data_IF_729195777998
#
_entry.id   IF_729195777998
#
_cell.length_a   1.000
_cell.length_b   1.000
_cell.length_c   1.000
_cell.angle_alpha   90.00
_cell.angle_beta   90.00
_cell.angle_gamma   90.00
#
_symmetry.space_group_name_H-M   'P 1'
#
loop_
_entity.id
_entity.type
_entity.pdbx_description
1 polymer ?
#
# COMPACT_ATOMS: atom_id res chain seq x y z
N UNK A 1 46.82 -21.10 7.50
CA UNK A 1 45.66 -21.97 7.59
C UNK A 1 44.22 -21.03 8.29
N UNK A 2 43.43 -20.17 7.52
CA UNK A 2 42.24 -19.78 8.08
C UNK A 2 41.32 -20.89 8.23
N UNK A 3 41.31 -21.63 9.21
CA UNK A 3 40.14 -22.59 9.62
C UNK A 3 38.70 -21.76 10.19
N UNK A 4 37.91 -20.84 8.88
CA UNK A 4 37.10 -20.16 9.23
C UNK A 4 35.90 -21.55 9.92
N UNK A 5 35.22 -20.76 10.91
CA UNK A 5 34.36 -21.63 11.55
C UNK A 5 32.99 -22.35 10.62
N UNK A 6 32.68 -23.14 11.32
CA UNK A 6 31.74 -23.93 10.75
C UNK A 6 30.14 -23.40 10.47
N UNK A 7 30.04 -23.13 8.75
CA UNK A 7 28.48 -22.21 9.36
C UNK A 7 27.54 -22.65 10.46
N UNK A 8 26.95 -21.63 10.93
CA UNK A 8 25.45 -21.93 11.70
C UNK A 8 24.63 -22.76 10.87
N UNK A 9 24.03 -23.99 11.37
CA UNK A 9 22.90 -24.59 11.09
C UNK A 9 22.07 -24.26 10.40
N UNK A 10 21.54 -24.07 9.73
CA UNK A 10 20.10 -23.84 8.92
C UNK A 10 19.01 -23.43 9.94
N UNK A 11 18.43 -22.37 9.66
CA UNK A 11 17.13 -22.61 10.77
C UNK A 11 16.24 -23.42 10.80
N UNK A 12 15.13 -23.91 11.67
CA UNK A 12 14.03 -25.27 11.91
C UNK A 12 12.95 -24.21 11.52
N UNK A 13 11.78 -24.97 10.77
CA UNK A 13 10.20 -24.82 11.22
C UNK A 13 10.12 -24.70 12.64
N UNK A 14 8.92 -24.23 13.25
CA UNK A 14 8.82 -24.50 14.69
C UNK A 14 7.84 -25.62 14.99
N UNK A 15 6.38 -26.00 14.79
CA UNK A 15 6.25 -27.28 14.58
C UNK A 15 6.74 -28.63 13.65
N UNK A 16 6.83 -29.74 13.52
CA UNK A 16 6.97 -30.61 13.36
C UNK A 16 5.90 -31.16 11.98
N UNK A 17 4.42 -30.37 12.41
CA UNK A 17 3.24 -30.42 11.69
C UNK A 17 3.64 -29.45 10.23
N UNK A 18 4.51 -28.22 9.95
CA UNK A 18 4.66 -27.18 8.93
C UNK A 18 5.47 -27.41 8.31
N UNK A 19 6.31 -28.48 8.63
CA UNK A 19 7.50 -29.54 7.55
C UNK A 19 6.31 -30.59 6.69
N UNK A 20 5.39 -31.48 7.56
CA UNK A 20 4.29 -32.60 6.79
C UNK A 20 3.64 -31.48 6.20
N UNK A 21 2.80 -30.79 6.38
CA UNK A 21 2.32 -29.86 5.74
C UNK A 21 3.06 -29.71 3.95
N UNK A 22 4.15 -28.86 3.88
CA UNK A 22 4.89 -28.24 2.88
C UNK A 22 4.68 -29.52 2.05
N UNK A 23 5.52 -30.93 2.81
CA UNK A 23 5.61 -32.03 2.09
C UNK A 23 4.93 -32.32 1.06
N UNK A 24 3.64 -32.27 1.74
CA UNK A 24 1.98 -32.67 1.25
C UNK A 24 1.88 -31.49 0.01
N UNK A 25 2.05 -30.83 0.01
CA UNK A 25 1.57 -29.57 -0.84
C UNK A 25 2.44 -29.84 -2.06
N UNK A 26 3.87 -30.17 -1.53
CA UNK A 26 5.08 -29.70 -2.55
C UNK A 26 4.56 -31.72 -3.29
N UNK A 27 4.39 -32.48 -2.74
CA UNK A 27 4.16 -33.84 -3.04
C UNK A 27 3.26 -33.82 -4.22
N UNK A 28 1.81 -33.64 -3.37
CA UNK A 28 0.33 -33.55 -4.50
C UNK A 28 0.71 -32.89 -5.51
N UNK A 29 1.17 -31.71 -5.05
CA UNK A 29 1.61 -31.06 -7.04
C UNK A 29 2.26 -31.23 -7.61
N UNK A 30 3.59 -32.21 -7.38
CA UNK A 30 4.29 -32.67 -8.47
C UNK A 30 3.80 -34.02 -8.47
N UNK A 31 3.38 -34.58 -8.04
CA UNK A 31 2.84 -36.00 -8.75
C UNK A 31 1.31 -35.89 -9.23
N UNK A 32 0.65 -34.46 -9.20
CA UNK A 32 -0.32 -34.41 -10.40
C UNK A 32 0.29 -33.39 -11.54
N UNK A 33 1.66 -33.43 -11.62
CA UNK A 33 2.47 -32.98 -12.82
C UNK A 33 2.42 -31.23 -12.76
N UNK A 34 1.69 -30.61 -11.63
CA UNK A 34 1.52 -28.93 -11.88
C UNK A 34 3.02 -28.28 -11.59
N UNK A 35 3.84 -28.84 -10.68
CA UNK A 35 5.13 -28.45 -10.39
C UNK A 35 6.53 -29.43 -10.81
N UNK A 36 7.39 -29.11 -10.74
CA UNK A 36 8.58 -29.58 -10.59
C UNK A 36 9.68 -29.07 -10.15
N UNK A 37 10.27 -29.99 -8.58
CA UNK A 37 12.02 -29.75 -8.15
C UNK A 37 12.49 -29.48 -8.91
N UNK A 38 13.20 -28.15 -8.80
CA UNK A 38 14.40 -27.69 -10.08
C UNK A 38 15.68 -28.07 -8.86
N UNK A 39 15.66 -27.55 -7.60
CA UNK A 39 16.50 -27.75 -6.78
C UNK A 39 15.95 -27.63 -5.34
N UNK A 40 17.02 -28.32 -4.25
CA UNK A 40 16.52 -28.73 -3.03
C UNK A 40 15.85 -30.00 -3.36
N UNK A 41 14.63 -29.88 -2.17
CA UNK A 41 13.68 -30.67 -1.85
C UNK A 41 13.55 -32.22 -0.57
N UNK A 42 14.96 -31.98 0.18
CA UNK A 42 15.07 -32.58 1.22
C UNK A 42 14.26 -32.21 2.43
N UNK A 43 13.47 -32.71 3.01
CA UNK A 43 12.61 -32.40 4.21
C UNK A 43 12.59 -33.51 5.09
N UNK A 44 12.77 -33.10 6.47
CA UNK A 44 12.85 -33.91 6.81
C UNK A 44 11.96 -33.53 8.53
N UNK A 45 10.93 -33.71 8.55
CA UNK A 45 9.44 -33.83 10.11
C UNK A 45 10.47 -33.75 11.49
N UNK A 46 11.28 -34.72 11.51
CA UNK A 46 11.37 -35.26 12.64
C UNK A 46 12.31 -34.01 13.59
N UNK A 47 13.63 -33.67 12.33
CA UNK A 47 14.42 -32.82 12.78
C UNK A 47 14.00 -31.70 12.55
N UNK A 48 12.52 -31.04 11.99
CA UNK A 48 12.39 -30.10 11.25
C UNK A 48 12.60 -29.21 10.63
N UNK A 49 13.18 -29.65 9.24
CA UNK A 49 14.06 -29.22 8.39
C UNK A 49 13.66 -29.79 7.30
N UNK A 50 13.43 -28.19 6.03
CA UNK A 50 13.19 -28.10 4.98
C UNK A 50 14.60 -27.30 3.99
N UNK A 51 15.03 -28.38 3.27
CA UNK A 51 15.95 -27.69 2.37
C UNK A 51 15.35 -26.13 1.63
N UNK A 52 16.35 -25.50 1.40
CA UNK A 52 15.71 -24.55 0.32
C UNK A 52 15.23 -25.18 -1.19
N UNK A 53 14.07 -24.82 -0.95
CA UNK A 53 13.40 -25.94 -2.50
C UNK A 53 13.18 -24.96 -3.18
N UNK A 54 13.68 -24.43 -4.37
CA UNK A 54 12.99 -24.06 -5.99
C UNK A 54 11.78 -24.71 -6.38
N UNK A 55 10.97 -24.62 -7.17
CA UNK A 55 9.96 -25.55 -7.90
C UNK A 55 9.63 -24.63 -9.03
N UNK A 56 9.13 -25.02 -10.32
CA UNK A 56 9.13 -24.46 -11.18
C UNK A 56 7.49 -25.19 -11.69
N UNK A 57 6.43 -23.73 -11.62
CA UNK A 57 5.21 -24.13 -12.25
C UNK A 57 5.09 -24.59 -13.77
N UNK A 58 4.52 -25.64 -13.62
CA UNK A 58 4.67 -26.50 -15.28
C UNK A 58 3.46 -25.25 -16.27
N UNK A 59 2.58 -25.34 -15.62
CA UNK A 59 0.64 -24.50 -16.30
C UNK A 59 1.10 -23.05 -15.31
N UNK A 60 1.59 -22.05 -16.45
CA UNK A 60 1.58 -20.45 -15.43
C UNK A 60 0.40 -19.46 -16.16
N UNK A 61 -0.86 -20.91 -16.31
CA UNK A 61 -2.15 -19.76 -16.47
C UNK A 61 -2.94 -19.34 -14.91
N UNK A 62 -3.45 -18.04 -15.15
CA UNK A 62 -4.21 -17.97 -13.41
C UNK A 62 -5.31 -19.28 -13.08
N UNK A 63 -5.69 -19.62 -13.84
CA UNK A 63 -6.58 -20.81 -14.35
C UNK A 63 -6.09 -22.04 -13.67
N UNK A 64 -5.05 -22.62 -14.00
CA UNK A 64 -4.41 -23.41 -13.22
C UNK A 64 -3.75 -23.47 -11.99
N UNK A 65 -3.31 -22.04 -12.05
CA UNK A 65 -3.15 -21.50 -9.94
C UNK A 65 -3.79 -21.82 -9.36
N UNK A 66 -5.40 -21.45 -9.59
CA UNK A 66 -6.25 -22.06 -8.83
C UNK A 66 -6.57 -23.05 -8.56
N UNK A 67 -6.31 -24.13 -9.14
CA UNK A 67 -6.57 -25.53 -8.93
C UNK A 67 -5.17 -26.42 -8.52
N UNK A 68 -4.13 -25.25 -7.94
CA UNK A 68 -3.31 -26.06 -6.96
C UNK A 68 -2.73 -25.63 -5.84
N UNK A 69 -3.21 -26.38 -4.73
CA UNK A 69 -3.53 -26.33 -3.49
C UNK A 69 -2.54 -25.40 -2.94
N UNK A 70 -1.21 -25.86 -3.62
CA UNK A 70 0.61 -25.68 -3.43
C UNK A 70 1.00 -23.64 -3.46
N UNK A 71 -0.05 -23.31 -4.80
CA UNK A 71 0.08 -22.15 -5.13
C UNK A 71 -1.27 -21.21 -4.60
N UNK A 72 -1.92 -21.95 -3.87
CA UNK A 72 -3.06 -20.97 -3.34
C UNK A 72 -3.04 -20.85 -1.87
N UNK A 73 -2.14 -21.70 -1.08
CA UNK A 73 -2.07 -21.18 0.34
C UNK A 73 -0.44 -20.54 0.45
N UNK A 74 -0.06 -20.24 1.59
CA UNK A 74 0.98 -19.62 2.03
C UNK A 74 1.57 -20.67 2.32
N UNK A 75 3.16 -21.31 1.92
CA UNK A 75 4.41 -22.17 2.23
C UNK A 75 4.53 -21.58 3.86
N UNK A 76 5.14 -20.40 4.06
CA UNK A 76 5.61 -20.07 4.99
C UNK A 76 6.82 -20.64 5.41
N UNK A 77 7.91 -21.44 4.65
CA UNK A 77 8.62 -22.11 4.43
C UNK A 77 9.66 -22.25 3.30
N UNK A 78 11.27 -22.71 3.39
CA UNK A 78 12.09 -22.23 2.77
C UNK A 78 12.06 -22.95 1.21
N UNK A 79 10.25 -22.91 0.50
CA UNK A 79 9.87 -23.21 -0.89
C UNK A 79 9.20 -22.00 -1.70
N UNK A 80 10.46 -21.85 -2.72
CA UNK A 80 10.08 -21.00 -3.67
C UNK A 80 9.16 -21.27 -5.14
N UNK A 81 8.38 -20.62 -5.59
CA UNK A 81 7.92 -21.15 -7.05
C UNK A 81 8.19 -19.87 -7.68
N UNK A 82 8.75 -20.33 -8.68
CA UNK A 82 8.76 -19.93 -9.81
C UNK A 82 7.76 -19.78 -11.03
N UNK A 83 7.02 -18.75 -11.50
CA UNK A 83 6.42 -18.97 -12.55
C UNK A 83 6.45 -18.00 -13.79
N UNK A 84 6.39 -18.74 -15.18
CA UNK A 84 6.77 -17.66 -16.25
C UNK A 84 5.76 -17.29 -16.67
N UNK A 85 6.31 -15.77 -16.66
CA UNK A 85 5.22 -14.43 -17.39
C UNK A 85 5.40 -14.48 -18.85
N UNK A 86 4.78 -14.19 -19.89
CA UNK A 86 4.68 -13.35 -20.73
C UNK A 86 5.09 -12.18 -20.83
N UNK A 87 4.63 -10.85 -19.74
CA UNK A 87 4.43 -9.61 -19.79
C UNK A 87 3.59 -9.69 -18.43
N UNK A 88 3.93 -7.74 -18.05
CA UNK A 88 3.28 -7.56 -17.10
C UNK A 88 1.95 -7.41 -16.95
N UNK A 89 0.77 -7.57 -17.91
CA UNK A 89 -0.34 -7.87 -17.73
C UNK A 89 -0.52 -9.37 -17.15
N UNK A 90 0.05 -10.41 -17.79
CA UNK A 90 -0.14 -11.80 -17.08
C UNK A 90 0.68 -11.57 -15.45
N UNK A 91 1.95 -11.35 -15.27
CA UNK A 91 1.57 -10.92 -14.18
C UNK A 91 1.20 -10.58 -13.10
N UNK A 92 -0.12 -9.20 -12.93
CA UNK A 92 -0.63 -8.23 -12.88
C UNK A 92 -2.03 -9.29 -12.25
N UNK A 93 -2.53 -10.08 -13.89
CA UNK A 93 -3.74 -10.83 -13.45
C UNK A 93 -3.49 -12.36 -12.77
N UNK A 94 -2.68 -12.66 -12.98
CA UNK A 94 -1.95 -13.72 -12.02
C UNK A 94 -1.96 -13.57 -9.78
N UNK A 95 -1.20 -12.24 -10.00
CA UNK A 95 -1.16 -11.75 -8.55
C UNK A 95 -2.45 -11.81 -7.96
N UNK A 96 -3.24 -11.03 -8.79
CA UNK A 96 -4.45 -10.64 -8.77
C UNK A 96 -5.40 -11.65 -8.16
N UNK A 97 -5.45 -12.91 -9.18
CA UNK A 97 -6.34 -14.00 -8.63
C UNK A 97 -5.42 -15.13 -7.83
N UNK A 98 -4.07 -15.22 -7.76
CA UNK A 98 -3.83 -16.20 -6.76
C UNK A 98 -3.51 -15.67 -5.15
N UNK A 99 -2.86 -14.80 -5.28
CA UNK A 99 -2.51 -13.66 -3.96
C UNK A 99 -3.85 -13.17 -3.08
N UNK A 100 -4.72 -13.25 -3.45
CA UNK A 100 -5.81 -12.67 -2.62
C UNK A 100 -5.64 -11.46 -2.98
N UNK A 101 -5.80 -10.71 -4.44
CA UNK A 101 -5.90 -9.34 -4.22
C UNK A 101 -4.53 -8.44 -3.83
N UNK A 102 -3.72 -8.47 -2.57
CA UNK A 102 -3.03 -7.41 -2.53
C UNK A 102 -2.18 -8.02 -1.00
N UNK A 103 -0.99 -8.77 -1.91
CA UNK A 103 0.24 -9.22 -0.56
C UNK A 103 0.61 -8.18 0.49
N UNK A 104 0.96 -9.08 1.39
CA UNK A 104 2.01 -7.59 1.96
C UNK A 104 3.16 -7.14 2.10
N UNK A 105 3.90 -7.82 1.12
CA UNK A 105 4.85 -7.38 0.32
C UNK A 105 5.22 -7.37 -1.40
N UNK A 106 5.64 -6.60 -1.80
CA UNK A 106 5.73 -6.76 -3.14
C UNK A 106 7.30 -6.46 -3.91
N UNK A 107 8.35 -7.27 -4.20
CA UNK A 107 9.38 -7.00 -5.04
C UNK A 107 9.90 -7.26 -6.41
N UNK A 108 10.31 -5.65 -7.08
CA UNK A 108 10.47 -5.96 -8.47
C UNK A 108 11.80 -5.84 -8.95
N UNK A 109 12.74 -6.42 -9.52
CA UNK A 109 13.70 -6.78 -9.95
C UNK A 109 14.46 -6.06 -11.02
N UNK A 110 14.23 -4.75 -11.64
CA UNK A 110 14.78 -3.99 -12.88
C UNK A 110 15.80 -2.76 -12.77
N UNK A 111 16.47 -2.56 -13.84
CA UNK A 111 16.60 -0.87 -13.84
C UNK A 111 16.01 -0.43 -14.64
N UNK A 112 15.22 -0.69 -15.33
CA UNK A 112 13.94 0.12 -15.69
C UNK A 112 13.52 0.77 -15.07
N UNK A 113 13.26 2.34 -15.33
CA UNK A 113 12.51 3.27 -13.66
C UNK A 113 10.87 3.44 -14.94
N UNK A 114 10.99 3.34 -15.75
CA UNK A 114 9.79 3.33 -16.18
C UNK A 114 8.83 1.64 -16.27
N UNK A 115 9.53 0.85 -16.29
CA UNK A 115 8.70 -0.80 -15.57
C UNK A 115 8.45 -0.51 -13.97
N UNK A 116 9.57 -0.23 -13.23
CA UNK A 116 9.42 -0.10 -12.06
C UNK A 116 7.80 0.83 -11.30
N UNK A 117 8.32 1.95 -11.87
CA UNK A 117 6.88 2.75 -11.75
C UNK A 117 5.52 2.02 -12.15
N UNK A 118 5.83 1.28 -13.43
CA UNK A 118 4.56 0.60 -14.15
C UNK A 118 4.11 -0.77 -12.99
N UNK A 119 4.82 -1.43 -12.53
CA UNK A 119 4.67 -2.21 -11.35
C UNK A 119 3.99 -2.26 -10.50
N UNK A 120 4.31 -0.72 -9.82
CA UNK A 120 4.26 -0.03 -8.58
C UNK A 120 2.76 0.27 -8.68
N UNK A 121 2.63 1.00 -9.86
CA UNK A 121 1.09 1.37 -9.83
C UNK A 121 0.00 0.90 -10.66
N UNK A 122 0.44 -0.76 -10.81
CA UNK A 122 -0.40 -1.47 -11.08
C UNK A 122 -0.82 -2.62 -10.14
N UNK A 123 0.18 -3.40 -9.40
CA UNK A 123 -0.03 -4.12 -8.64
C UNK A 123 0.08 -3.15 -6.81
N UNK A 124 -1.29 -4.07 -6.26
CA UNK A 124 -1.44 -3.32 -5.07
C UNK A 124 -0.70 -4.47 -3.39
N UNK A 125 0.07 -3.90 -3.12
CA UNK A 125 0.61 -4.19 -1.80
C UNK A 125 0.33 -3.63 -0.57
N UNK A 126 1.03 -4.42 0.88
CA UNK A 126 1.00 -3.23 1.87
C UNK A 126 2.39 -2.59 2.02
N UNK A 127 3.50 -3.29 1.28
CA UNK A 127 4.80 -2.61 0.83
C UNK A 127 5.68 -2.92 -0.01
N UNK A 128 6.35 -2.42 -0.61
CA UNK A 128 7.25 -2.31 -2.05
C UNK A 128 8.79 -2.78 -1.82
N UNK A 129 9.73 -3.10 -2.06
CA UNK A 129 11.14 -3.05 -2.46
C UNK A 129 11.49 -2.85 -3.89
N UNK A 130 11.87 -1.90 -4.65
CA UNK A 130 12.75 -2.45 -5.72
C UNK A 130 14.14 -2.72 -5.44
N UNK A 131 14.78 -4.02 -6.65
CA UNK A 131 16.27 -4.80 -6.23
C UNK A 131 16.78 -4.95 -4.93
N UNK A 132 15.78 -5.10 -4.16
CA UNK A 132 15.83 -5.79 -2.42
C UNK A 132 14.97 -6.85 -2.56
N UNK A 133 14.80 -7.55 -1.01
CA UNK A 133 13.75 -7.70 -0.60
C UNK A 133 13.75 -7.88 1.14
N UNK A 134 12.32 -7.87 1.83
CA UNK A 134 12.09 -7.52 3.39
C UNK A 134 12.59 -6.19 3.81
N UNK A 135 14.30 -5.44 3.02
CA UNK A 135 14.55 -4.23 3.61
C UNK A 135 14.12 -2.87 4.38
N UNK A 136 12.47 -2.96 3.15
CA UNK A 136 11.42 -1.85 3.69
C UNK A 136 10.82 -1.99 5.36
N UNK A 137 10.58 -3.15 5.97
CA UNK A 137 9.61 -3.69 6.84
C UNK A 137 11.34 -2.69 8.11
N UNK A 138 12.49 -2.60 7.93
CA UNK A 138 13.65 -2.32 8.82
C UNK A 138 13.90 -0.73 8.99
N UNK A 139 13.48 -0.32 7.51
CA UNK A 139 13.27 1.05 7.77
C UNK A 139 12.39 1.75 8.85
N UNK A 140 12.60 2.95 9.81
CA UNK A 140 12.25 3.26 10.51
C UNK A 140 10.79 4.33 10.67
N UNK A 141 11.06 4.87 9.42
CA UNK A 141 9.95 6.02 9.03
C UNK A 141 9.28 5.37 7.71
N UNK A 142 9.17 4.51 7.60
CA UNK A 142 8.19 3.73 6.82
C UNK A 142 6.66 3.13 7.39
N UNK A 143 5.57 3.37 6.82
CA UNK A 143 4.68 2.12 7.30
C UNK A 143 4.54 1.06 7.22
N UNK A 144 4.73 0.10 8.49
CA UNK A 144 4.38 -1.12 7.89
C UNK A 144 3.01 -1.62 8.43
N UNK A 145 2.69 -2.19 7.08
CA UNK A 145 1.28 -2.91 7.22
C UNK A 145 0.86 -3.48 6.60
N UNK A 146 -0.38 -4.32 6.19
CA UNK A 146 -1.11 -5.22 5.11
C UNK A 146 -1.75 -4.42 4.81
N UNK A 147 -2.81 -4.42 3.45
CA UNK A 147 -3.49 -3.83 2.76
C UNK A 147 -4.51 -5.06 2.39
N UNK A 148 -5.96 -5.18 2.25
CA UNK A 148 -7.01 -5.69 1.95
C UNK A 148 -6.61 -7.26 2.73
N UNK A 149 -6.38 -8.44 2.26
CA UNK A 149 -6.51 -9.89 2.68
C UNK A 149 -5.30 -9.90 3.63
N UNK A 150 -3.85 -8.86 3.33
CA UNK A 150 -2.89 -8.83 3.97
C UNK A 150 -2.92 -8.15 5.60
N UNK A 151 -4.01 -7.61 5.31
CA UNK A 151 -4.25 -6.82 7.03
C UNK A 151 -4.79 -5.11 6.90
N UNK A 152 -5.07 -4.79 7.95
CA UNK A 152 -5.29 -3.28 7.78
C UNK A 152 -4.86 -2.88 9.05
N UNK A 153 -4.23 -1.33 8.36
CA UNK A 153 -4.12 -0.84 9.43
C UNK A 153 -2.07 -0.40 9.14
N UNK A 154 -1.62 0.44 9.82
CA UNK A 154 -0.04 0.15 9.88
C UNK A 154 0.49 0.52 11.29
N UNK A 155 1.75 0.05 11.35
CA UNK A 155 2.78 0.72 12.28
C UNK A 155 4.18 0.90 12.06
N UNK A 156 5.32 1.18 12.97
CA UNK A 156 6.81 1.23 13.05
C UNK A 156 6.61 3.02 13.12
N UNK A 157 7.70 2.85 14.06
CA UNK A 157 8.37 4.24 14.63
C UNK A 157 7.03 5.37 14.60
N UNK A 158 6.69 6.73 14.42
CA UNK A 158 5.86 7.30 14.26
C UNK A 158 4.44 6.76 14.31
N UNK A 159 4.49 5.86 12.73
CA UNK A 159 2.99 4.99 13.03
C UNK A 159 2.38 4.29 13.66
N UNK A 160 3.04 3.54 14.90
CA UNK A 160 2.91 2.94 15.93
C UNK A 160 2.23 3.95 16.80
N UNK A 161 2.97 4.98 17.16
CA UNK A 161 2.37 6.18 17.83
C UNK A 161 0.91 6.69 17.68
N UNK A 162 0.74 6.87 16.41
CA UNK A 162 -0.72 7.09 15.54
C UNK A 162 -1.60 6.23 15.84
N UNK A 163 -1.24 4.62 15.80
CA UNK A 163 -2.54 3.65 15.71
C UNK A 163 -2.65 3.46 16.80
N UNK A 164 -1.27 3.77 17.88
CA UNK A 164 -2.22 3.30 19.93
C UNK A 164 -2.60 4.71 20.25
N UNK A 165 -2.58 5.74 19.55
CA UNK A 165 -3.54 7.40 20.44
C UNK A 165 -4.74 6.93 19.53
N UNK A 166 -5.89 8.24 20.52
CA UNK A 166 -6.87 8.59 20.34
C UNK A 166 -6.47 10.09 19.97
N UNK A 167 -6.77 10.08 18.46
CA UNK A 167 -6.86 11.51 17.58
C UNK A 167 -7.89 12.34 18.13
N UNK A 168 -8.00 13.20 19.80
CA UNK A 168 -9.17 13.99 19.86
C UNK A 168 -9.19 15.14 19.49
N UNK A 169 -10.13 15.84 18.16
CA UNK A 169 -10.36 16.91 17.81
C UNK A 169 -10.87 18.23 18.85
N UNK A 170 -9.94 19.20 18.90
CA UNK A 170 -10.37 20.30 19.66
C UNK A 170 -10.84 21.42 18.87
N UNK A 171 -11.87 21.97 18.88
CA UNK A 171 -11.80 23.22 18.10
C UNK A 171 -12.47 24.27 19.63
N UNK A 172 -11.53 25.44 19.26
CA UNK A 172 -11.50 26.20 20.19
C UNK A 172 -12.09 27.38 19.78
N UNK A 173 -13.23 28.20 20.00
CA UNK A 173 -13.79 29.46 19.53
C UNK A 173 -13.99 30.59 20.49
N UNK A 174 -13.09 31.92 19.91
CA UNK A 174 -13.34 32.93 20.46
C UNK A 174 -15.08 33.78 21.24
N UNK A 175 -14.96 33.75 22.30
CA UNK A 175 -16.29 34.44 22.85
C UNK A 175 -16.20 35.85 21.96
N UNK A 176 -15.09 36.47 21.55
CA UNK A 176 -15.48 37.82 20.88
C UNK A 176 -15.62 38.08 19.73
N UNK A 177 -16.09 36.37 19.13
CA UNK A 177 -16.15 35.86 17.53
C UNK A 177 -17.04 36.93 17.10
N UNK A 178 -17.50 37.69 17.57
CA UNK A 178 -18.32 38.44 16.52
C UNK A 178 -18.05 39.11 15.52
N UNK A 179 -17.07 39.60 15.04
CA UNK A 179 -16.36 40.20 14.54
C UNK A 179 -15.91 38.83 12.74
N UNK A 180 -15.98 37.73 13.38
CA UNK A 180 -15.91 36.55 12.11
C UNK A 180 -16.69 35.59 12.15
N UNK A 181 -18.13 35.41 13.09
CA UNK A 181 -18.90 34.96 13.45
C UNK A 181 -20.04 35.19 12.32
N UNK A 182 -20.26 34.61 10.79
CA UNK A 182 -20.65 35.06 10.10
C UNK A 182 -22.82 34.52 10.34
N UNK A 183 -23.58 35.75 10.46
CA UNK A 183 -24.95 36.28 10.71
C UNK A 183 -25.70 34.82 10.34
N UNK A 184 -24.67 34.70 8.79
CA UNK A 184 -25.31 33.60 8.00
C UNK A 184 -26.66 32.52 8.81
N UNK A 185 -25.12 31.80 9.69
CA UNK A 185 -25.26 30.92 10.67
C UNK A 185 -26.61 30.78 11.44
N UNK A 186 -26.98 31.71 11.73
CA UNK A 186 -28.25 32.39 12.80
C UNK A 186 -29.68 32.53 11.85
N UNK A 187 -30.46 32.14 12.51
CA UNK A 187 -31.95 32.05 11.88
C UNK A 187 -32.34 33.75 12.40
N UNK A 188 -33.51 34.18 11.43
CA UNK A 188 -34.47 33.57 10.40
C UNK A 188 -33.67 33.04 9.41
N UNK A 189 -33.91 32.26 8.67
CA UNK A 189 -33.21 31.45 7.05
C UNK A 189 -33.88 32.48 5.87
N UNK A 190 -33.89 33.43 6.32
CA UNK A 190 -34.22 34.28 4.47
C UNK A 190 -34.09 33.26 3.34
N UNK A 191 -34.63 33.39 2.31
CA UNK A 191 -34.24 32.73 0.56
C UNK A 191 -33.11 33.62 0.22
N UNK A 192 -32.86 35.03 1.00
CA UNK A 192 -31.16 35.33 0.61
C UNK A 192 -29.92 34.35 1.66
N UNK A 193 -30.69 34.51 2.59
CA UNK A 193 -29.10 33.69 3.32
C UNK A 193 -29.02 32.55 2.66
N UNK A 194 -30.50 31.77 3.13
CA UNK A 194 -30.06 30.60 2.02
C UNK A 194 -29.54 30.55 0.83
N UNK A 195 -29.84 31.24 -0.15
CA UNK A 195 -29.15 31.54 -1.84
C UNK A 195 -27.68 31.87 -1.18
N UNK A 196 -27.34 32.87 -0.46
CA UNK A 196 -25.78 33.17 -0.14
C UNK A 196 -24.75 31.81 0.53
N UNK A 197 -25.83 31.04 1.33
CA UNK A 197 -25.44 29.98 2.01
C UNK A 197 -25.05 28.90 0.87
N UNK A 198 -25.75 28.78 0.34
CA UNK A 198 -25.41 27.44 -0.93
C UNK A 198 -24.53 28.28 -1.67
N UNK A 199 -24.26 29.49 -2.28
CA UNK A 199 -23.46 29.71 -3.11
C UNK A 199 -21.78 29.99 -2.35
N UNK A 200 -21.54 29.83 -1.25
CA UNK A 200 -21.06 30.11 -0.52
C UNK A 200 -19.72 28.44 -0.24
N UNK A 201 -21.40 27.39 -0.14
CA UNK A 201 -20.70 26.12 -0.03
C UNK A 201 -20.15 25.72 -1.84
N UNK A 202 -20.84 25.92 -2.46
CA UNK A 202 -20.66 25.84 -4.16
C UNK A 202 -19.24 26.41 -4.26
N UNK A 203 -19.19 27.81 -3.82
CA UNK A 203 -17.45 28.09 -4.13
C UNK A 203 -16.71 27.57 -3.31
N UNK A 204 -17.02 27.05 -1.66
CA UNK A 204 -15.88 26.08 -0.98
C UNK A 204 -15.63 24.96 -2.39
N UNK A 205 -13.93 25.70 -2.01
CA UNK A 205 -13.11 24.22 -2.52
C UNK A 205 -13.91 22.13 -2.37
N UNK A 206 -14.55 22.06 -3.20
CA UNK A 206 -13.93 20.49 -3.19
C UNK A 206 -12.54 20.10 -2.28
N UNK A 207 -11.98 19.92 -1.42
CA UNK A 207 -11.31 19.48 -0.92
C UNK A 207 -10.75 18.14 -1.33
N UNK A 208 -10.60 17.88 -2.32
CA UNK A 208 -8.92 18.43 -3.08
C UNK A 208 -9.67 18.64 -4.90
N UNK A 209 -9.15 19.76 -5.63
CA UNK A 209 -9.57 20.10 -7.04
C UNK A 209 -9.43 20.95 -7.09
N UNK A 210 -8.84 22.64 -6.73
CA UNK A 210 -8.72 23.28 -6.81
C UNK A 210 -7.22 24.11 -7.64
N UNK A 211 -7.33 23.57 -9.14
CA UNK A 211 -5.65 23.94 -9.41
C UNK A 211 -5.34 25.45 -9.21
N UNK A 212 -4.06 25.53 -9.70
CA UNK A 212 -3.36 26.79 -9.76
C UNK A 212 -4.19 28.25 -9.81
N UNK A 213 -4.71 28.21 -10.90
CA UNK A 213 -5.78 29.28 -11.68
C UNK A 213 -6.22 30.22 -10.41
N UNK A 214 -7.53 29.29 -9.66
CA UNK A 214 -8.47 29.93 -9.34
C UNK A 214 -8.02 30.52 -7.53
N UNK A 215 -6.97 30.03 -7.58
CA UNK A 215 -5.79 30.55 -6.17
C UNK A 215 -5.50 31.74 -6.39
N UNK A 216 -5.10 31.92 -7.54
CA UNK A 216 -4.65 33.30 -8.34
C UNK A 216 -5.74 33.89 -8.24
N UNK A 217 -6.90 34.03 -8.95
CA UNK A 217 -7.82 34.97 -9.07
C UNK A 217 -8.15 35.06 -7.51
N UNK A 218 -8.74 34.37 -6.47
CA UNK A 218 -8.71 34.66 -5.28
C UNK A 218 -7.99 35.50 -4.34
N UNK A 219 -6.34 35.74 -4.85
CA UNK A 219 -5.43 36.76 -4.55
C UNK A 219 -5.25 37.76 -5.05
N UNK A 220 -6.20 37.83 -6.61
CA UNK A 220 -5.90 39.60 -6.80
C UNK A 220 -7.81 39.99 -6.39
N UNK A 221 -8.05 39.63 -5.94
CA UNK A 221 -9.46 40.27 -5.77
C UNK A 221 -9.67 41.09 -4.67
N UNK A 222 -8.79 41.17 -3.20
CA UNK A 222 -8.24 41.99 -2.82
C UNK A 222 -7.80 43.09 -3.20
N UNK A 223 -6.98 42.90 -3.84
CA UNK A 223 -5.69 43.82 -4.36
C UNK A 223 -6.84 44.56 -5.63
N UNK A 224 -7.92 44.25 -6.33
CA UNK A 224 -8.71 44.88 -7.15
C UNK A 224 -9.53 45.82 -6.52
N UNK A 225 -9.71 45.14 -5.25
CA UNK A 225 -10.69 45.79 -4.47
C UNK A 225 -10.32 47.29 -3.54
N UNK A 226 -8.57 47.38 -3.20
CA UNK A 226 -7.68 48.01 -2.83
C UNK A 226 -7.47 49.14 -4.17
N UNK A 227 -7.07 48.81 -4.88
CA UNK A 227 -7.25 49.88 -5.70
C UNK A 227 -8.49 50.52 -6.76
N UNK A 228 -9.58 49.54 -6.44
CA UNK A 228 -10.62 50.59 -6.70
C UNK A 228 -11.18 51.84 -5.50
N UNK A 229 -10.71 51.38 -4.16
CA UNK A 229 -10.71 51.96 -3.15
C UNK A 229 -10.06 53.30 -3.19
N UNK A 230 -8.17 53.18 -3.54
CA UNK A 230 -7.54 53.98 -3.62
C UNK A 230 -7.58 55.06 -5.03
N UNK A 231 -8.38 54.34 -5.33
CA UNK A 231 -9.29 55.44 -7.21
C UNK A 231 -10.18 56.22 -6.53
N UNK A 232 -10.80 56.27 -5.81
CA UNK A 232 -11.73 56.83 -4.88
C UNK A 232 -11.07 57.90 -3.96
N UNK A 233 -10.44 57.66 -3.17
CA UNK A 233 -9.52 58.63 -2.27
C UNK A 233 -8.76 59.49 -3.06
N UNK A 234 -8.31 59.57 -3.78
CA UNK A 234 -7.08 60.50 -4.69
C UNK A 234 -8.31 61.55 -4.97
N UNK A 235 -7.79 62.79 -4.53
CA UNK A 235 -9.03 63.95 -5.51
C UNK A 235 -8.37 64.12 -6.51
N UNK A 236 -9.06 64.53 -7.98
CA UNK A 236 -9.39 64.10 -9.33
C UNK A 236 -7.89 65.88 -9.15
N UNK A 237 -7.02 65.22 -9.57
CA UNK A 237 -6.18 66.60 -10.19
C UNK A 237 -5.76 67.33 -11.05
#
# INVERSE_FOLDING_TARGET
>A
SNSAAPAPPPPRLIPPAAVRRIQGLVKDAESAGKIRIVSGGQMDAEARYVAPTVVRVADSSPAAAADCPFMQEETFGPVIAVVRVKNLDHAVEYVERVSGRHPLGLYVFSNRRAFQEECLSRIRSGGAAINDVVVQSAAPNLPFGGLGSSGLGCYGGRYSFETFSHGRAVVHKHLNGALFDPPLRYAPFTPFKCRAFRLALDYLPDVPAVGPVVAWVLRLLPVAALALLARRLLPAA
#
